data_IF_714683456577
#
_entry.id   IF_714683456577
#
_cell.length_a   1.000
_cell.length_b   1.000
_cell.length_c   1.000
_cell.angle_alpha   90.00
_cell.angle_beta   90.00
_cell.angle_gamma   90.00
#
_symmetry.space_group_name_H-M   'P 1'
#
loop_
_entity.id
_entity.type
_entity.pdbx_description
1 polymer ?
#
# COMPACT_ATOMS: atom_id res chain seq x y z
N UNK A 1 -29.97 -7.03 26.14
CA UNK A 1 -28.97 -7.03 24.95
C UNK A 1 -28.24 -6.09 24.99
N UNK A 2 -26.41 -6.87 24.81
CA UNK A 2 -25.55 -5.74 25.32
C UNK A 2 -25.14 -5.63 24.13
N UNK A 3 -24.84 -4.31 23.84
CA UNK A 3 -24.23 -4.00 22.81
C UNK A 3 -22.77 -4.28 23.26
N UNK A 4 -22.45 -5.04 21.37
CA UNK A 4 -21.34 -5.47 20.92
C UNK A 4 -20.33 -4.02 20.81
N UNK A 5 -18.99 -4.30 22.00
CA UNK A 5 -17.89 -3.71 21.99
C UNK A 5 -17.72 -3.18 20.55
N UNK A 6 -17.51 -1.53 20.08
CA UNK A 6 -17.22 -1.20 18.69
C UNK A 6 -15.57 -1.30 18.49
N UNK A 7 -15.24 -2.28 18.71
CA UNK A 7 -13.98 -2.29 18.95
C UNK A 7 -13.37 -3.74 17.26
N UNK A 8 -14.80 -3.65 16.77
CA UNK A 8 -14.47 -4.49 15.62
C UNK A 8 -14.74 -3.08 14.45
N UNK A 9 -13.68 -2.34 14.29
CA UNK A 9 -14.19 -1.76 13.27
C UNK A 9 -14.72 -2.77 11.64
N UNK A 10 -16.20 -2.37 12.08
CA UNK A 10 -16.51 -2.96 10.46
C UNK A 10 -16.02 -2.07 9.67
N UNK A 11 -15.23 -2.61 8.63
CA UNK A 11 -14.68 -1.97 7.45
C UNK A 11 -15.98 -2.40 6.84
N UNK A 12 -16.36 -0.48 6.39
CA UNK A 12 -17.56 -0.48 5.41
C UNK A 12 -16.89 -0.20 3.90
N UNK A 13 -18.00 -1.16 3.47
CA UNK A 13 -17.65 -1.65 1.87
C UNK A 13 -18.09 -0.10 1.23
N UNK A 14 -16.91 0.47 1.15
CA UNK A 14 -16.82 1.52 -0.10
C UNK A 14 -15.76 1.96 -0.59
N UNK A 15 -15.95 2.13 -2.17
CA UNK A 15 -14.98 2.44 -3.02
C UNK A 15 -13.83 3.97 -2.40
N UNK A 16 -12.46 3.21 -1.80
CA UNK A 16 -11.36 4.36 -1.01
C UNK A 16 -11.21 5.72 -1.80
N UNK A 17 -11.43 5.85 -3.02
CA UNK A 17 -11.04 6.63 -4.18
C UNK A 17 -12.33 8.08 -4.33
N UNK A 18 -13.66 7.36 -4.20
CA UNK A 18 -15.00 7.99 -4.37
C UNK A 18 -15.84 8.20 -3.23
N UNK A 19 -15.32 6.71 -2.24
CA UNK A 19 -16.58 6.99 -0.75
C UNK A 19 -17.83 6.31 -1.27
N UNK A 20 -18.25 6.22 -2.87
CA UNK A 20 -19.25 5.47 -3.72
C UNK A 20 -19.60 4.11 -2.73
N UNK A 21 -20.46 3.17 -2.86
CA UNK A 21 -20.70 2.02 -2.12
C UNK A 21 -21.47 1.21 -3.40
N UNK A 22 -21.65 1.71 -4.46
CA UNK A 22 -22.34 0.82 -5.40
C UNK A 22 -20.80 0.56 -6.40
N UNK A 23 -21.40 -0.68 -7.27
CA UNK A 23 -20.55 -0.74 -8.35
C UNK A 23 -19.35 -1.05 -7.98
N UNK A 24 -18.82 -2.02 -6.93
CA UNK A 24 -17.85 -2.07 -6.14
C UNK A 24 -17.11 -3.19 -6.71
N UNK A 25 -15.82 -2.89 -7.18
CA UNK A 25 -14.94 -4.10 -7.32
C UNK A 25 -13.77 -4.38 -6.39
N UNK A 26 -13.13 -5.38 -5.98
CA UNK A 26 -12.41 -6.26 -4.87
C UNK A 26 -10.90 -5.77 -5.79
N UNK A 27 -9.88 -5.37 -5.82
CA UNK A 27 -8.51 -5.59 -5.90
C UNK A 27 -7.80 -6.00 -4.73
N UNK A 28 -7.03 -7.47 -5.24
CA UNK A 28 -6.02 -8.10 -3.93
C UNK A 28 -4.82 -7.82 -4.46
N UNK A 29 -4.32 -7.20 -3.50
CA UNK A 29 -2.88 -5.99 -3.79
C UNK A 29 -1.95 -7.25 -3.53
N UNK A 30 -1.91 -8.27 -2.54
CA UNK A 30 -1.06 -9.55 -3.17
C UNK A 30 -1.84 -10.95 -3.26
N UNK A 31 -1.41 -11.39 -4.73
CA UNK A 31 -1.99 -12.69 -4.74
C UNK A 31 -1.73 -13.65 -3.88
N UNK A 32 -2.89 -14.65 -3.43
CA UNK A 32 -2.67 -15.79 -2.62
C UNK A 32 -1.87 -16.79 -2.83
N UNK A 33 -1.28 -17.12 -3.79
CA UNK A 33 -0.21 -17.84 -4.59
C UNK A 33 1.14 -17.44 -3.52
N UNK A 34 1.63 -16.74 -3.57
CA UNK A 34 2.83 -16.05 -2.93
C UNK A 34 2.82 -17.09 -1.28
N UNK A 35 1.43 -17.08 -0.38
CA UNK A 35 1.64 -18.45 0.42
C UNK A 35 1.44 -19.82 0.20
N UNK A 36 1.13 -20.22 -0.74
CA UNK A 36 1.24 -21.48 -1.76
C UNK A 36 2.17 -22.05 -2.38
N UNK A 37 3.59 -21.09 -2.83
CA UNK A 37 4.50 -21.52 -3.45
C UNK A 37 5.26 -22.94 -2.90
N UNK A 38 5.42 -23.73 -3.10
CA UNK A 38 6.34 -25.22 -2.69
C UNK A 38 7.41 -24.67 -2.11
N UNK A 39 8.06 -23.16 -2.59
CA UNK A 39 9.66 -22.86 -1.61
C UNK A 39 9.11 -22.17 -0.89
N UNK A 40 8.53 -22.44 0.54
CA UNK A 40 8.31 -21.41 1.65
C UNK A 40 9.09 -20.56 1.94
N UNK A 41 10.32 -20.31 1.47
CA UNK A 41 11.18 -19.47 1.68
C UNK A 41 10.66 -17.80 1.75
N UNK A 42 10.34 -17.89 0.62
CA UNK A 42 9.45 -16.45 0.13
C UNK A 42 8.53 -15.94 1.93
N UNK A 43 7.74 -17.13 1.46
CA UNK A 43 6.24 -16.75 2.94
C UNK A 43 6.92 -16.49 3.97
N UNK A 44 8.11 -17.39 4.12
CA UNK A 44 8.65 -17.13 5.45
C UNK A 44 9.32 -15.77 5.51
N UNK A 45 10.12 -15.05 5.14
CA UNK A 45 10.71 -13.65 4.90
C UNK A 45 9.66 -13.10 4.84
N UNK A 46 8.80 -13.04 4.58
CA UNK A 46 7.70 -12.12 4.50
C UNK A 46 7.14 -12.32 6.35
N UNK A 47 6.53 -13.02 6.17
CA UNK A 47 6.20 -13.65 7.83
C UNK A 47 6.99 -13.10 9.34
N UNK A 48 8.87 -13.28 8.51
CA UNK A 48 9.34 -12.57 9.65
C UNK A 48 9.19 -11.38 9.45
N UNK A 49 9.38 -10.82 8.57
CA UNK A 49 9.36 -8.88 8.50
C UNK A 49 8.78 -8.65 8.44
N UNK A 50 6.97 -8.74 8.66
CA UNK A 50 6.20 -8.23 8.92
C UNK A 50 5.40 -8.50 10.29
N UNK A 51 5.90 -9.34 11.09
CA UNK A 51 5.77 -10.26 12.51
C UNK A 51 4.37 -10.60 12.25
N UNK A 52 4.60 -11.42 11.58
CA UNK A 52 3.11 -12.55 11.43
C UNK A 52 3.85 -13.90 11.93
N UNK A 53 3.14 -14.62 13.03
CA UNK A 53 3.31 -15.76 13.36
C UNK A 53 3.65 -16.61 12.03
N UNK A 54 3.86 -18.35 12.35
CA UNK A 54 4.11 -18.96 11.05
C UNK A 54 3.16 -19.86 10.44
N UNK A 55 2.77 -19.34 9.34
CA UNK A 55 1.48 -19.60 8.66
C UNK A 55 0.76 -18.69 8.68
N UNK A 56 0.89 -17.83 9.35
CA UNK A 56 0.05 -16.21 9.16
C UNK A 56 -0.23 -15.37 8.17
N UNK A 57 0.88 -15.55 6.91
CA UNK A 57 1.12 -14.54 5.95
C UNK A 57 -0.89 -15.82 5.48
N UNK A 58 -0.98 -16.87 4.80
CA UNK A 58 -2.68 -16.84 4.41
C UNK A 58 -3.50 -16.36 4.88
N UNK A 59 -3.49 -15.94 5.94
CA UNK A 59 -4.63 -15.41 6.90
C UNK A 59 -4.91 -13.93 6.70
N UNK A 60 -3.25 -13.20 6.44
CA UNK A 60 -3.25 -11.78 5.92
C UNK A 60 -4.12 -11.79 4.49
N UNK A 61 -3.01 -12.70 3.93
CA UNK A 61 -3.60 -12.35 2.51
C UNK A 61 -4.62 -12.04 1.87
N UNK A 62 -5.82 -13.23 2.93
CA UNK A 62 -7.44 -12.93 2.55
C UNK A 62 -8.14 -12.21 3.24
N UNK A 63 -7.24 -11.21 4.27
CA UNK A 63 -7.52 -10.44 5.31
C UNK A 63 -8.28 -8.86 4.22
N UNK A 64 -9.20 -8.48 5.18
CA UNK A 64 -9.00 -7.13 4.20
C UNK A 64 -8.18 -5.88 4.52
N UNK A 65 -7.15 -6.29 4.95
CA UNK A 65 -5.91 -5.12 5.27
C UNK A 65 -4.73 -5.01 3.69
N UNK A 66 -5.40 -6.35 2.81
CA UNK A 66 -4.70 -6.90 1.59
C UNK A 66 -5.55 -6.57 0.41
N UNK A 67 -6.95 -6.03 0.87
CA UNK A 67 -7.81 -5.56 -0.26
C UNK A 67 -8.09 -4.41 -0.32
N UNK A 68 -8.22 -3.58 -1.74
CA UNK A 68 -8.95 -2.46 -1.79
C UNK A 68 -9.97 -2.72 -2.75
N UNK A 69 -11.11 -1.76 -2.23
CA UNK A 69 -12.75 -1.15 -2.86
C UNK A 69 -12.38 -0.43 -3.42
N UNK A 70 -12.59 -0.56 -4.71
CA UNK A 70 -12.75 0.30 -5.86
C UNK A 70 -13.99 0.42 -6.64
N UNK A 71 -14.82 1.67 -6.91
CA UNK A 71 -15.45 1.53 -8.30
C UNK A 71 -15.13 0.88 -9.55
N UNK A 72 -15.76 -0.13 -10.19
CA UNK A 72 -15.41 -1.49 -10.79
C UNK A 72 -14.59 -0.53 -12.09
N UNK A 73 -14.87 0.61 -13.00
CA UNK A 73 -14.12 1.24 -13.32
C UNK A 73 -12.95 1.60 -12.91
N UNK A 74 -12.27 1.97 -12.13
CA UNK A 74 -10.98 2.47 -11.19
C UNK A 74 -10.63 1.41 -10.95
N UNK A 75 -11.11 0.12 -10.50
CA UNK A 75 -10.62 -0.86 -10.30
C UNK A 75 -9.69 -2.03 -11.49
N UNK A 76 -10.85 -2.06 -12.66
CA UNK A 76 -10.07 -2.11 -14.12
C UNK A 76 -8.46 -0.94 -14.52
N UNK A 77 -8.69 0.28 -14.33
CA UNK A 77 -7.61 1.26 -14.79
C UNK A 77 -6.26 0.97 -13.16
N UNK A 78 -6.97 0.07 -12.55
CA UNK A 78 -5.93 0.16 -11.00
C UNK A 78 -4.91 -1.71 -11.79
N UNK A 79 -5.98 -2.55 -11.53
CA UNK A 79 -5.07 -3.86 -12.02
C UNK A 79 -4.30 -3.84 -13.71
N UNK A 80 -4.67 -2.92 -14.07
CA UNK A 80 -4.13 -2.44 -15.48
C UNK A 80 -2.76 -1.73 -15.97
N UNK A 81 -2.33 -1.14 -13.98
CA UNK A 81 -1.25 -0.30 -13.97
C UNK A 81 -1.22 1.03 -14.82
N UNK A 82 -2.60 1.64 -14.70
CA UNK A 82 -2.70 2.50 -15.17
C UNK A 82 -2.82 3.92 -14.33
N UNK A 83 -2.16 3.58 -13.10
CA UNK A 83 -1.92 4.55 -11.91
C UNK A 83 -1.52 3.44 -10.80
N UNK A 84 -0.82 3.87 -9.87
CA UNK A 84 -0.61 3.07 -8.80
C UNK A 84 -0.44 4.40 -7.64
N UNK A 85 -0.74 3.63 -6.48
CA UNK A 85 -0.65 3.96 -5.35
C UNK A 85 0.83 4.11 -4.43
N UNK A 86 1.26 4.82 -4.40
CA UNK A 86 2.83 4.79 -2.96
C UNK A 86 2.26 5.69 -1.53
N UNK A 87 2.95 4.74 -0.55
CA UNK A 87 2.64 5.76 0.81
C UNK A 87 3.28 7.24 0.52
N UNK A 88 2.35 7.81 1.08
CA UNK A 88 3.36 9.32 1.72
C UNK A 88 4.50 9.16 1.92
N UNK A 89 5.33 10.24 2.18
CA UNK A 89 6.43 9.97 3.21
C UNK A 89 6.32 9.72 4.57
N UNK A 90 5.58 10.96 5.16
CA UNK A 90 4.68 10.61 6.35
C UNK A 90 4.85 8.63 6.63
N UNK A 91 3.86 8.46 5.67
CA UNK A 91 3.93 6.74 5.95
C UNK A 91 4.76 6.06 6.02
N UNK A 92 6.04 6.39 5.35
CA UNK A 92 7.32 5.98 5.03
C UNK A 92 8.15 5.97 6.14
N UNK A 93 8.43 7.23 7.00
CA UNK A 93 8.98 7.45 7.92
C UNK A 93 8.41 6.98 9.25
N UNK A 94 7.28 6.70 9.52
CA UNK A 94 6.49 6.12 10.40
C UNK A 94 6.68 4.76 10.28
N UNK A 95 6.70 4.27 9.06
CA UNK A 95 7.18 2.73 8.47
C UNK A 95 8.88 2.38 9.08
N UNK A 96 9.27 3.20 8.53
CA UNK A 96 11.11 3.19 9.32
C UNK A 96 11.61 3.63 10.04
N UNK A 97 10.84 4.68 11.10
CA UNK A 97 11.04 4.51 12.54
C UNK A 97 10.17 3.28 13.06
N UNK A 98 9.27 2.37 12.86
CA UNK A 98 9.23 1.54 13.34
C UNK A 98 9.93 0.60 13.17
N UNK A 99 10.23 0.00 12.09
CA UNK A 99 11.10 -0.65 11.69
C UNK A 99 12.62 -0.89 12.74
N UNK A 100 12.86 0.28 12.72
CA UNK A 100 14.11 0.80 13.94
C UNK A 100 13.71 0.59 15.18
N UNK A 101 13.17 0.59 15.84
CA UNK A 101 12.41 0.48 17.54
C UNK A 101 12.34 -1.24 17.64
N UNK A 102 11.49 -1.81 16.49
CA UNK A 102 11.31 -3.14 16.15
C UNK A 102 12.36 -4.12 16.02
N UNK A 103 13.41 -3.30 16.20
CA UNK A 103 15.08 -4.33 16.22
C UNK A 103 15.21 -5.63 14.71
N UNK A 104 14.14 -4.64 13.99
CA UNK A 104 14.23 -5.29 12.79
C UNK A 104 15.87 -5.42 12.04
N UNK A 105 16.75 -4.87 12.25
CA UNK A 105 18.04 -4.68 11.99
C UNK A 105 19.18 -5.24 13.38
N UNK A 106 19.96 -6.13 14.01
CA UNK A 106 20.69 -6.61 14.87
C UNK A 106 19.94 -7.13 16.13
N UNK A 107 19.33 -7.57 15.67
CA UNK A 107 18.63 -8.33 16.99
C UNK A 107 19.30 -9.39 17.98
N UNK A 108 19.08 -8.94 18.92
CA UNK A 108 19.98 -10.10 19.62
C UNK A 108 19.40 -11.20 20.21
N UNK A 109 19.36 -12.62 19.99
CA UNK A 109 19.01 -13.50 20.39
C UNK A 109 17.85 -13.91 21.07
N UNK A 110 17.91 -13.48 22.58
CA UNK A 110 17.32 -13.54 23.45
C UNK A 110 16.06 -12.36 23.62
N UNK A 111 16.17 -11.61 22.41
CA UNK A 111 15.28 -10.65 22.33
C UNK A 111 13.76 -10.56 22.06
N UNK A 112 12.71 -10.79 22.67
CA UNK A 112 11.13 -11.37 22.87
C UNK A 112 10.16 -10.25 22.70
N UNK A 113 10.64 -9.16 21.94
CA UNK A 113 9.79 -7.79 21.99
C UNK A 113 8.60 -8.40 20.62
N UNK A 114 7.42 -7.83 20.47
CA UNK A 114 6.49 -8.44 20.03
C UNK A 114 7.30 -7.79 18.62
N UNK A 115 6.99 -8.60 17.13
CA UNK A 115 7.06 -8.06 16.04
C UNK A 115 6.04 -7.71 15.19
N UNK A 116 5.47 -6.47 15.51
CA UNK A 116 3.80 -6.56 14.57
C UNK A 116 3.83 -5.02 13.57
N UNK A 117 4.85 -4.96 12.69
CA UNK A 117 4.76 -3.98 11.83
C UNK A 117 3.16 -3.81 11.38
N UNK A 118 2.31 -5.08 11.14
CA UNK A 118 0.88 -4.78 10.48
C UNK A 118 0.29 -4.19 11.34
N UNK A 119 0.51 -4.00 13.30
CA UNK A 119 -0.48 -3.64 13.67
C UNK A 119 0.08 -2.14 14.30
N UNK A 120 0.92 -2.58 14.09
CA UNK A 120 2.13 -0.66 14.86
C UNK A 120 1.93 0.17 13.76
N UNK A 121 1.79 0.26 12.94
CA UNK A 121 1.25 1.20 11.83
C UNK A 121 0.06 2.11 11.81
N UNK A 122 -1.12 0.81 12.86
CA UNK A 122 -2.45 1.49 12.10
C UNK A 122 -2.61 2.62 12.50
N UNK A 123 -3.51 3.50 11.81
CA UNK A 123 -3.91 4.72 12.38
C UNK A 123 -4.91 5.26 13.21
N UNK A 124 -4.82 5.81 14.01
CA UNK A 124 -5.84 5.95 14.78
C UNK A 124 -7.59 5.46 14.12
N UNK A 125 -7.47 5.97 12.61
CA UNK A 125 -8.87 6.11 12.02
C UNK A 125 -9.47 4.99 11.06
N UNK A 126 -7.77 4.10 11.14
CA UNK A 126 -7.70 2.97 10.34
C UNK A 126 -7.63 2.94 9.01
N UNK A 127 -7.47 4.44 8.43
CA UNK A 127 -7.01 4.72 6.87
C UNK A 127 -5.09 5.40 6.93
N UNK A 128 -4.79 4.18 5.98
CA UNK A 128 -3.32 4.74 5.27
C UNK A 128 -3.78 6.02 4.71
N UNK A 129 -3.06 6.96 4.42
CA UNK A 129 -2.32 7.83 3.66
C UNK A 129 -1.66 7.53 2.19
N UNK A 130 -2.07 7.88 0.79
CA UNK A 130 -1.44 6.54 -0.45
C UNK A 130 -1.53 8.39 -1.34
N UNK A 131 -0.14 8.46 -1.92
CA UNK A 131 0.03 9.28 -3.29
C UNK A 131 -0.80 8.54 -4.53
N UNK A 132 -2.16 9.20 -4.94
CA UNK A 132 -1.69 8.42 -6.57
C UNK A 132 -0.84 9.01 -7.77
N UNK A 133 -0.65 8.10 -8.57
CA UNK A 133 0.66 8.90 -9.20
C UNK A 133 -0.01 7.68 -10.64
N UNK A 134 -0.43 8.98 -11.50
CA UNK A 134 -1.14 8.61 -12.46
C UNK A 134 0.01 8.54 -13.64
N UNK A 135 0.03 7.09 -14.48
CA UNK A 135 1.16 6.75 -15.55
C UNK A 135 0.86 6.44 -17.08
N UNK A 136 -0.28 6.94 -17.02
CA UNK A 136 -1.30 6.89 -18.19
C UNK A 136 -2.24 8.59 -18.23
N UNK A 137 -2.36 9.09 -19.93
CA UNK A 137 -3.71 9.93 -19.71
C UNK A 137 -5.21 9.52 -19.22
N UNK A 138 -5.26 8.41 -19.37
CA UNK A 138 -6.48 7.86 -18.67
C UNK A 138 -6.44 8.11 -17.30
N UNK A 139 -5.26 7.47 -16.54
CA UNK A 139 -5.48 7.94 -15.60
C UNK A 139 -5.05 9.29 -14.75
N UNK A 140 -4.70 9.77 -15.71
CA UNK A 140 -4.93 11.73 -15.27
C UNK A 140 -6.34 12.13 -15.74
N UNK A 141 -7.00 11.84 -16.74
CA UNK A 141 -7.73 12.04 -16.84
C UNK A 141 -9.29 11.52 -15.81
N UNK A 142 -8.77 10.77 -15.33
CA UNK A 142 -9.65 9.94 -14.33
C UNK A 142 -9.59 10.68 -12.68
N UNK A 143 -7.66 11.25 -12.35
CA UNK A 143 -7.42 12.20 -11.42
C UNK A 143 -8.35 13.47 -11.33
N UNK A 144 -8.19 14.20 -12.70
CA UNK A 144 -9.12 15.26 -12.55
C UNK A 144 -10.59 15.79 -12.90
N UNK A 145 -11.24 14.00 -12.97
CA UNK A 145 -12.54 14.43 -12.10
C UNK A 145 -12.64 13.85 -10.63
N UNK A 146 -11.73 13.57 -10.19
CA UNK A 146 -11.41 12.77 -9.04
C UNK A 146 -11.56 13.75 -7.88
N UNK A 147 -12.42 14.70 -7.17
CA UNK A 147 -12.22 15.62 -5.95
C UNK A 147 -11.10 14.99 -4.78
N UNK A 148 -9.98 14.42 -5.15
CA UNK A 148 -9.36 13.97 -4.23
C UNK A 148 -8.51 15.64 -3.30
N UNK A 149 -7.85 14.85 -2.15
CA UNK A 149 -7.25 15.72 -1.80
C UNK A 149 -5.87 16.27 -1.77
N UNK A 150 -5.61 17.51 -1.76
CA UNK A 150 -3.72 17.94 -1.95
C UNK A 150 -2.87 16.97 -0.78
N UNK A 151 -1.49 17.19 -0.94
CA UNK A 151 -0.80 16.45 -0.20
C UNK A 151 -0.65 17.57 0.89
N UNK A 152 -1.08 16.88 2.24
CA UNK A 152 -0.59 17.88 3.83
C UNK A 152 1.64 18.19 3.38
N UNK A 153 1.64 19.03 4.48
CA UNK A 153 3.25 19.48 4.67
C UNK A 153 3.57 17.79 5.24
N UNK A 154 2.83 17.00 5.73
CA UNK A 154 3.35 15.77 6.43
C UNK A 154 3.97 14.86 5.32
N UNK A 155 2.36 14.70 4.53
CA UNK A 155 2.58 13.50 3.50
C UNK A 155 3.69 13.77 2.53
N UNK A 156 4.24 15.00 2.62
CA UNK A 156 5.75 15.38 1.60
C UNK A 156 6.90 15.47 2.21
N UNK A 157 6.98 15.09 3.47
CA UNK A 157 8.41 15.49 4.96
C UNK A 157 8.21 16.51 4.78
N UNK A 158 7.69 17.54 4.56
CA UNK A 158 7.96 19.05 4.26
C UNK A 158 9.22 19.87 2.89
N UNK A 159 8.85 18.89 2.21
CA UNK A 159 10.03 19.06 0.94
C UNK A 159 11.46 18.36 0.88
N UNK A 160 11.60 17.19 1.90
CA UNK A 160 12.98 16.71 2.61
C UNK A 160 12.62 15.39 2.23
N UNK A 161 13.54 14.85 1.18
CA UNK A 161 13.44 13.00 0.79
C UNK A 161 13.94 12.38 2.23
N UNK A 162 12.75 11.84 2.46
CA UNK A 162 13.08 10.74 3.64
C UNK A 162 14.79 10.01 3.58
N UNK A 163 14.56 9.08 2.93
CA UNK A 163 16.14 8.78 2.31
C UNK A 163 17.57 9.10 2.50
N UNK A 164 17.36 10.41 1.32
CA UNK A 164 18.56 11.43 1.05
C UNK A 164 18.55 12.82 1.85
N UNK A 165 17.57 13.13 2.94
CA UNK A 165 17.61 14.96 3.54
C UNK A 165 17.98 15.80 2.62
N UNK A 166 17.67 15.31 0.98
CA UNK A 166 18.14 16.08 0.02
C UNK A 166 16.57 17.22 0.08
N UNK A 167 16.60 18.10 -0.61
CA UNK A 167 14.52 19.22 -1.02
C UNK A 167 14.46 18.62 -2.31
N UNK A 168 13.38 18.08 -2.07
CA UNK A 168 12.20 17.76 -3.21
C UNK A 168 11.96 18.28 -4.20
N UNK A 169 11.79 18.02 -5.31
CA UNK A 169 11.34 19.10 -6.46
C UNK A 169 9.28 19.47 -6.35
N UNK A 170 9.17 20.54 -6.24
CA UNK A 170 7.84 20.88 -5.79
C UNK A 170 6.99 20.12 -6.72
N UNK A 171 7.67 19.71 -7.99
CA UNK A 171 6.40 18.91 -8.72
C UNK A 171 6.05 17.76 -8.17
N UNK A 172 6.70 17.37 -7.08
CA UNK A 172 6.18 16.26 -5.74
C UNK A 172 4.69 16.44 -5.70
N UNK A 173 4.93 18.01 -5.24
CA UNK A 173 3.13 18.48 -3.77
C UNK A 173 2.37 18.20 -5.26
N UNK A 174 2.31 17.99 -6.45
CA UNK A 174 1.10 17.97 -7.57
C UNK A 174 0.46 16.62 -7.07
N UNK A 175 0.95 15.50 -6.28
CA UNK A 175 0.30 14.25 -6.35
C UNK A 175 -0.87 14.56 -5.10
N UNK A 176 -2.07 13.59 -5.77
CA UNK A 176 -3.21 13.92 -4.96
C UNK A 176 -3.12 12.63 -4.26
N UNK A 177 -4.02 12.31 -2.91
CA UNK A 177 -3.85 11.66 -1.76
C UNK A 177 -4.90 11.14 -1.72
N UNK A 178 -4.83 9.86 -1.84
CA UNK A 178 -6.17 8.98 -1.50
C UNK A 178 -6.01 8.14 0.00
N UNK A 179 -7.08 7.63 0.37
CA UNK A 179 -7.11 7.05 2.01
C UNK A 179 -7.51 5.71 1.57
N UNK A 180 -7.12 4.81 1.58
CA UNK A 180 -7.68 3.55 1.97
C UNK A 180 -7.01 2.48 3.50
N UNK A 181 -8.00 1.56 3.71
CA UNK A 181 -8.19 0.48 4.77
C UNK A 181 -6.57 -0.11 4.60
N UNK A 182 -6.48 -0.39 3.07
CA UNK A 182 -5.41 -1.41 2.80
C UNK A 182 -4.32 -0.86 3.27
N UNK A 183 -3.45 -2.16 3.81
CA UNK A 183 -1.86 -2.16 4.41
C UNK A 183 -0.80 -1.68 3.59
N UNK A 184 -0.08 -0.54 3.61
CA UNK A 184 1.34 -0.32 3.20
C UNK A 184 1.84 -1.01 2.54
N UNK A 185 2.24 -2.40 3.52
CA UNK A 185 2.77 -3.91 2.67
C UNK A 185 2.06 -4.21 1.58
N UNK A 186 0.80 -4.17 1.46
CA UNK A 186 -0.01 -5.03 0.39
C UNK A 186 0.22 -3.39 -0.73
N UNK A 187 -0.04 -2.78 -1.07
CA UNK A 187 0.10 -1.57 -1.63
C UNK A 187 2.21 -1.31 -2.35
N UNK A 188 2.61 -1.57 -1.17
CA UNK A 188 3.75 -0.96 -1.72
C UNK A 188 4.59 -2.63 -2.96
N UNK A 189 4.19 -3.68 -2.41
CA UNK A 189 4.07 -4.29 -2.95
C UNK A 189 3.58 -4.84 -4.50
N UNK A 190 2.19 -4.80 -4.53
CA UNK A 190 1.53 -4.21 -5.87
C UNK A 190 1.82 -3.45 -6.48
N UNK A 191 2.48 -1.99 -5.94
CA UNK A 191 3.24 -1.23 -6.57
C UNK A 191 4.60 -1.20 -7.12
N UNK A 192 5.44 -2.32 -6.49
CA UNK A 192 6.50 -2.64 -6.82
C UNK A 192 5.98 -3.98 -8.04
N UNK A 193 5.40 -4.75 -8.23
CA UNK A 193 5.07 -5.65 -9.12
C UNK A 193 4.46 -4.50 -10.50
N UNK A 194 3.83 -3.88 -10.25
CA UNK A 194 3.51 -3.22 -11.73
C UNK A 194 4.51 -2.28 -12.05
N UNK A 195 5.04 -1.31 -11.57
CA UNK A 195 6.73 -0.87 -12.27
C UNK A 195 7.22 -1.71 -12.51
N UNK A 196 7.39 -2.84 -12.50
CA UNK A 196 8.39 -4.13 -13.24
C UNK A 196 7.49 -4.53 -14.09
N UNK A 197 6.19 -4.95 -14.42
CA UNK A 197 5.68 -4.82 -15.57
C UNK A 197 5.84 -3.96 -16.30
N UNK A 198 5.15 -2.68 -16.34
CA UNK A 198 5.35 -1.58 -16.91
C UNK A 198 6.79 -1.43 -17.60
N UNK A 199 7.79 -1.30 -16.85
CA UNK A 199 9.40 -1.48 -17.46
C UNK A 199 9.64 -2.71 -18.28
N UNK A 200 9.36 -3.95 -18.03
CA UNK A 200 9.02 -5.16 -19.38
C UNK A 200 8.97 -4.56 -20.21
N UNK A 201 7.50 -3.62 -20.44
CA UNK A 201 6.75 -3.77 -21.69
C UNK A 201 7.43 -2.74 -22.71
N UNK A 202 8.02 -1.53 -21.72
CA UNK A 202 8.74 -0.61 -22.08
C UNK A 202 10.21 -1.12 -23.13
N UNK A 203 10.54 -2.06 -22.52
CA UNK A 203 11.80 -2.67 -23.03
C UNK A 203 12.15 -3.64 -23.99
N UNK A 204 10.47 -4.36 -23.73
CA UNK A 204 10.01 -4.90 -25.05
C UNK A 204 9.63 -4.38 -26.37
N UNK A 205 9.42 -3.15 -25.99
CA UNK A 205 8.60 -2.28 -27.21
C UNK A 205 10.10 -1.60 -28.22
N UNK A 206 10.98 -0.92 -27.08
CA UNK A 206 12.35 -0.26 -27.66
C UNK A 206 13.33 -1.83 -28.37
N UNK A 207 12.94 -3.05 -28.30
CA UNK A 207 13.70 -4.06 -29.10
C UNK A 207 12.81 -4.40 -30.39
N UNK A 208 11.50 -3.98 -30.37
CA UNK A 208 11.25 -4.32 -31.80
C UNK A 208 11.22 -2.79 -32.54
N UNK A 209 11.76 -1.89 -32.53
CA UNK A 209 11.74 -0.74 -33.10
C UNK A 209 13.66 -0.60 -33.26
N UNK A 210 14.46 -1.34 -32.98
CA UNK A 210 16.08 -1.31 -33.19
C UNK A 210 16.22 -2.20 -34.14
#
# INVERSE_FOLDING_TARGET
MSSIPREYVYFQRKCAITSNIDDLSVVRLIHIGVARDDDQTEACRMEWAWGLPRGGLYYYLTSPLNDIWLRTDIAQLYARGEFILAPTFKTYMDAMEFSTRAGFKNRENNDISLRRPLTALCPPNGLYRYVYIPLTDAARKLQGQLQLGPQSEEDWNRGIHPATGRKMKNSIKQYRVVEAPAHPVSVCSDMIQTLNRVEEVLSSTSLRHG
#
